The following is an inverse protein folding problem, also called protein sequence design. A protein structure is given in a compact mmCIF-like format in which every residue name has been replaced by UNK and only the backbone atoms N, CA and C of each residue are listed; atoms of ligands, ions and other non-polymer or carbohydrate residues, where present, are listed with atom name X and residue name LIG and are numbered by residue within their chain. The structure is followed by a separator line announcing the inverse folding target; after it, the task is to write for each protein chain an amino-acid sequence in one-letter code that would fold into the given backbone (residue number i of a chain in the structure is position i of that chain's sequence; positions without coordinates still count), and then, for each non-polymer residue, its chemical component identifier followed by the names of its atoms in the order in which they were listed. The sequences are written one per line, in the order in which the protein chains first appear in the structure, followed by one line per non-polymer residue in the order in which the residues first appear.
data_IF_785494704577
#
_entry.id   IF_785494704577
#
_cell.length_a   1.000
_cell.length_b   1.000
_cell.length_c   1.000
_cell.angle_alpha   90.00
_cell.angle_beta   90.00
_cell.angle_gamma   90.00
#
_symmetry.space_group_name_H-M   'P 1'
#
loop_
_entity.id
_entity.type
_entity.pdbx_description
1 polymer ?
#
# COMPACT_ATOMS: atom_id res chain seq x y z
N UNK A 1 3.28 24.11 -7.52
CA UNK A 1 3.99 23.13 -7.92
C UNK A 1 2.77 22.03 -8.62
N UNK A 2 2.50 22.07 -10.18
CA UNK A 2 1.01 20.90 -10.78
C UNK A 2 1.93 19.63 -10.10
N UNK A 3 0.88 19.15 -8.62
CA UNK A 3 0.93 18.06 -8.94
C UNK A 3 0.50 16.95 -10.30
N UNK A 4 1.48 16.09 -10.60
CA UNK A 4 1.31 15.79 -12.68
C UNK A 4 -0.11 14.50 -11.02
N UNK A 5 -1.18 14.68 -12.16
CA UNK A 5 -2.40 13.67 -11.83
C UNK A 5 -2.34 12.76 -13.41
N UNK A 6 -1.93 11.91 -13.60
CA UNK A 6 -2.21 10.82 -14.25
C UNK A 6 -3.48 10.45 -14.48
N UNK A 7 -3.52 10.35 -15.92
CA UNK A 7 -5.11 10.04 -16.51
C UNK A 7 -5.69 9.11 -15.99
N UNK A 8 -6.53 8.27 -15.88
CA UNK A 8 -6.76 6.70 -16.02
C UNK A 8 -5.89 5.50 -17.25
N UNK A 9 -5.80 6.34 -18.08
CA UNK A 9 -4.65 5.75 -19.29
C UNK A 9 -3.25 5.54 -18.46
N UNK A 10 -2.74 6.68 -17.60
CA UNK A 10 -1.42 6.40 -16.88
C UNK A 10 -1.68 5.69 -15.98
N UNK A 11 -2.96 5.34 -15.43
CA UNK A 11 -2.82 4.32 -14.33
C UNK A 11 -2.52 3.03 -15.25
N UNK A 12 -3.13 2.39 -15.75
CA UNK A 12 -2.78 1.48 -17.28
C UNK A 12 -1.24 1.52 -17.61
N UNK A 13 -0.87 2.47 -17.94
CA UNK A 13 0.78 2.48 -17.88
C UNK A 13 1.66 1.89 -16.58
N UNK A 14 1.63 2.62 -15.25
CA UNK A 14 2.25 2.01 -14.31
C UNK A 14 1.28 0.65 -13.59
N UNK A 15 0.47 0.28 -14.18
CA UNK A 15 0.29 -1.25 -13.72
C UNK A 15 1.03 -2.68 -13.91
N UNK A 16 1.34 -2.32 -15.20
CA UNK A 16 2.05 -3.11 -15.95
C UNK A 16 3.33 -3.46 -15.04
N UNK A 17 4.62 -2.30 -14.62
CA UNK A 17 5.52 -1.82 -14.04
C UNK A 17 5.44 -1.93 -12.41
N UNK A 18 4.53 -1.85 -11.73
CA UNK A 18 4.21 -2.15 -10.44
C UNK A 18 3.89 -4.01 -10.71
N UNK A 19 3.02 -4.39 -11.15
CA UNK A 19 2.65 -6.11 -11.09
C UNK A 19 3.93 -6.92 -11.40
N UNK A 20 5.37 -6.38 -12.10
CA UNK A 20 6.10 -6.98 -12.82
C UNK A 20 7.23 -6.81 -12.03
N UNK A 21 7.46 -5.76 -10.56
CA UNK A 21 8.30 -5.59 -10.02
C UNK A 21 8.12 -6.21 -8.34
N UNK A 22 9.64 -6.73 -8.16
CA UNK A 22 9.79 -7.58 -6.86
C UNK A 22 9.19 -6.12 -5.70
N UNK A 23 9.85 -5.44 -6.19
CA UNK A 23 9.72 -4.17 -4.97
C UNK A 23 9.34 -3.17 -5.26
N UNK A 24 8.39 -2.36 -4.65
CA UNK A 24 7.85 -0.93 -5.26
C UNK A 24 8.35 -0.39 -3.69
N UNK A 25 8.85 0.71 -3.82
CA UNK A 25 9.37 1.86 -3.18
C UNK A 25 9.12 2.95 -3.57
N UNK A 26 7.80 3.98 -2.80
CA UNK A 26 7.47 5.14 -2.87
C UNK A 26 7.57 5.83 -1.87
N UNK A 27 8.58 7.42 -2.35
CA UNK A 27 8.68 7.94 -0.83
C UNK A 27 7.95 9.35 -1.00
N UNK A 28 7.44 10.25 -0.28
CA UNK A 28 7.07 11.35 -0.13
C UNK A 28 5.99 11.77 -1.16
N UNK A 29 4.84 11.07 -1.03
CA UNK A 29 3.61 10.26 -2.00
C UNK A 29 2.37 11.02 -1.61
N UNK A 30 1.38 11.63 -1.77
CA UNK A 30 0.06 11.30 -1.18
C UNK A 30 -1.02 10.05 -1.42
N UNK A 31 -1.00 9.13 -0.97
CA UNK A 31 -1.68 7.68 -0.84
C UNK A 31 -3.39 8.12 -1.33
N UNK A 32 -3.65 8.94 -2.30
CA UNK A 32 -4.45 9.76 -2.95
C UNK A 32 -5.39 7.77 -3.56
N UNK A 33 -6.31 7.51 -3.93
CA UNK A 33 -7.54 6.98 -4.62
C UNK A 33 -6.59 6.40 -5.41
N UNK A 34 -5.73 7.00 -6.43
CA UNK A 34 -5.16 6.56 -7.67
C UNK A 34 -3.91 6.00 -7.36
N UNK A 35 -3.13 6.38 -6.35
CA UNK A 35 -2.00 5.37 -6.40
C UNK A 35 -2.59 3.92 -5.22
N UNK A 36 -3.61 4.29 -4.44
CA UNK A 36 -3.96 3.37 -3.67
C UNK A 36 -4.73 2.11 -4.37
N UNK A 37 -5.61 2.31 -5.57
CA UNK A 37 -5.92 1.36 -6.40
C UNK A 37 -5.06 1.07 -7.24
N UNK A 38 -3.62 1.60 -7.74
CA UNK A 38 -2.64 1.24 -8.80
C UNK A 38 -1.97 0.07 -7.55
N UNK A 39 -1.68 0.41 -6.25
CA UNK A 39 -0.85 -0.99 -5.21
C UNK A 39 -1.93 -2.28 -5.33
N UNK A 40 -3.17 -1.76 -4.67
CA UNK A 40 -3.88 -2.82 -4.68
C UNK A 40 -4.71 -3.58 -5.17
N UNK A 41 -4.57 -3.17 -7.00
CA UNK A 41 -4.47 -3.98 -7.95
C UNK A 41 -3.55 -4.90 -8.25
N UNK A 42 -2.77 -4.82 -8.27
CA UNK A 42 -1.09 -5.45 -8.09
C UNK A 42 -1.29 -6.55 -6.91
N UNK A 43 -1.88 -6.08 -5.48
CA UNK A 43 -1.55 -7.08 -4.69
C UNK A 43 -2.91 -8.15 -4.68
N UNK A 44 -4.24 -7.87 -5.83
CA UNK A 44 -5.06 -8.30 -6.51
C UNK A 44 -4.98 -9.63 -6.75
N UNK A 45 -3.77 -9.61 -7.71
CA UNK A 45 -3.41 -10.35 -9.03
C UNK A 45 -2.56 -11.57 -8.58
N UNK A 46 -3.34 -12.80 -8.97
CA UNK A 46 -2.35 -13.90 -8.63
C UNK A 46 -0.90 -13.85 -9.42
N UNK A 47 -0.54 -13.54 -10.33
CA UNK A 47 0.41 -13.40 -11.20
C UNK A 47 1.25 -12.09 -10.89
N UNK A 48 1.00 -11.08 -9.66
CA UNK A 48 1.77 -10.10 -9.43
C UNK A 48 3.31 -11.11 -8.97
N UNK A 49 4.36 -9.93 -9.28
CA UNK A 49 5.87 -10.61 -8.91
C UNK A 49 5.70 -9.78 -7.41
N UNK A 50 4.86 -8.74 -7.03
CA UNK A 50 4.85 -7.70 -6.19
C UNK A 50 5.37 -8.43 -4.57
N UNK A 51 6.32 -8.55 -4.04
CA UNK A 51 6.76 -8.89 -2.43
C UNK A 51 6.89 -8.41 -1.57
N UNK A 52 7.53 -7.17 -2.21
CA UNK A 52 7.92 -5.78 -1.05
C UNK A 52 6.81 -4.54 -1.39
N UNK A 53 6.91 -3.72 -0.36
CA UNK A 53 5.84 -2.80 -0.59
C UNK A 53 6.42 -1.61 0.52
N UNK A 54 7.04 -0.36 0.43
CA UNK A 54 7.71 0.24 0.84
C UNK A 54 6.82 1.49 0.72
N UNK A 55 5.84 2.01 1.35
CA UNK A 55 5.01 3.53 1.20
C UNK A 55 6.04 4.47 2.90
N UNK A 56 6.91 5.29 1.96
CA UNK A 56 7.95 5.96 3.86
C UNK A 56 7.39 7.73 3.07
N UNK A 57 7.43 8.28 4.21
CA UNK A 57 7.54 9.78 4.54
C UNK A 57 5.80 10.27 3.34
N UNK A 58 5.30 9.05 3.94
CA UNK A 58 3.60 9.32 2.75
C UNK A 58 2.56 9.93 3.49
N UNK A 59 1.65 10.52 2.75
CA UNK A 59 0.07 11.30 3.46
C UNK A 59 -0.82 10.01 2.90
N UNK A 60 -1.68 9.91 3.77
CA UNK A 60 -2.53 8.71 3.89
C UNK A 60 -3.87 8.71 3.89
N UNK A 61 -4.44 9.38 3.36
CA UNK A 61 -5.71 9.53 2.79
C UNK A 61 -6.76 8.41 2.78
N UNK A 62 -7.76 9.17 3.31
CA UNK A 62 -9.31 7.53 3.69
C UNK A 62 -9.53 7.00 2.66
N UNK A 63 -9.50 7.63 1.28
CA UNK A 63 -10.02 6.57 0.22
C UNK A 63 -8.56 5.85 -0.36
N UNK A 64 -7.44 6.04 -0.43
CA UNK A 64 -6.89 5.69 -0.98
C UNK A 64 -5.87 4.64 -0.01
N UNK A 65 -6.23 4.74 1.46
CA UNK A 65 -5.86 4.06 2.61
C UNK A 65 -6.47 2.45 2.28
N UNK A 66 -8.24 2.91 2.31
CA UNK A 66 -8.94 2.15 2.25
C UNK A 66 -8.66 0.93 0.83
N UNK A 67 -8.56 1.66 0.16
CA UNK A 67 -8.31 0.43 -1.36
C UNK A 67 -6.77 -0.07 -0.64
N UNK A 68 -5.56 0.33 -0.41
CA UNK A 68 -4.97 -0.20 0.27
C UNK A 68 -4.85 -1.27 0.93
N UNK A 69 -5.51 -1.19 1.75
CA UNK A 69 -6.54 -2.13 2.98
C UNK A 69 -7.03 -3.41 2.15
N UNK A 70 -8.07 -3.30 1.61
CA UNK A 70 -8.69 -4.00 0.41
C UNK A 70 -7.56 -5.02 -0.57
N UNK A 71 -6.65 -4.52 -0.79
CA UNK A 71 -5.40 -5.29 -1.17
C UNK A 71 -4.44 -5.74 -0.59
N UNK A 72 -4.25 -5.30 0.55
CA UNK A 72 -3.62 -5.97 1.71
C UNK A 72 -4.20 -7.32 2.21
N UNK A 73 -5.60 -7.17 2.53
CA UNK A 73 -6.16 -8.41 3.15
C UNK A 73 -6.31 -9.58 1.96
N UNK A 74 -6.48 -9.36 0.76
CA UNK A 74 -6.12 -10.06 -0.61
C UNK A 74 -6.05 -11.59 -0.43
N UNK A 75 -6.43 -12.90 -0.39
CA UNK A 75 -5.53 -13.61 -0.47
C UNK A 75 -4.57 -14.05 -1.20
N UNK A 76 -4.86 -13.60 -2.47
CA UNK A 76 -3.18 -13.46 -3.39
C UNK A 76 -2.14 -12.60 -2.87
N UNK A 77 -2.15 -11.95 -1.61
CA UNK A 77 -0.82 -11.04 -1.48
C UNK A 77 0.10 -11.85 -1.05
N UNK A 78 1.20 -11.95 -1.08
CA UNK A 78 2.15 -12.30 -1.29
C UNK A 78 3.61 -11.55 -0.64
N UNK A 79 3.10 -10.63 -0.17
CA UNK A 79 4.23 -9.46 0.60
C UNK A 79 4.70 -10.16 1.77
N UNK A 80 6.28 -10.09 1.26
CA UNK A 80 7.17 -10.89 2.79
C UNK A 80 7.87 -9.32 3.38
N UNK A 81 8.13 -7.99 2.77
CA UNK A 81 8.58 -7.23 3.00
C UNK A 81 7.39 -5.89 3.20
N UNK A 82 6.95 -5.49 4.20
CA UNK A 82 6.28 -3.92 4.37
C UNK A 82 6.75 -3.34 5.35
N UNK A 83 6.53 -1.63 4.51
CA UNK A 83 7.37 -0.84 5.58
C UNK A 83 6.35 0.45 5.42
N UNK A 84 6.09 1.44 5.98
CA UNK A 84 4.71 1.86 6.04
C UNK A 84 5.07 3.21 7.25
N UNK A 85 5.69 4.15 6.48
CA UNK A 85 5.98 5.22 7.12
C UNK A 85 5.43 6.60 6.85
N UNK A 86 4.46 7.61 7.54
CA UNK A 86 3.83 8.56 7.28
C UNK A 86 2.71 9.27 8.21
N UNK A 87 1.43 9.98 7.72
CA UNK A 87 0.71 10.57 8.59
C UNK A 87 -0.78 10.90 7.92
N UNK A 88 -1.77 11.27 8.67
CA UNK A 88 -3.08 11.38 8.05
C UNK A 88 -4.16 10.11 8.22
N UNK A 89 -3.69 8.87 8.88
CA UNK A 89 -4.74 8.29 9.14
C UNK A 89 -5.57 8.27 10.11
N UNK A 90 -6.78 7.92 10.19
CA UNK A 90 -7.53 8.42 11.57
C UNK A 90 -7.71 7.06 12.22
N UNK A 91 -8.04 7.06 13.25
CA UNK A 91 -7.96 5.91 14.35
C UNK A 91 -8.98 4.24 13.86
N UNK A 92 -9.83 4.57 13.29
CA UNK A 92 -10.24 3.71 12.81
C UNK A 92 -9.11 3.03 11.57
N UNK A 93 -9.15 3.61 10.30
CA UNK A 93 -8.07 3.41 9.69
C UNK A 93 -6.73 2.49 9.91
N UNK A 94 -6.17 3.09 11.63
CA UNK A 94 -5.28 2.22 11.95
C UNK A 94 -5.85 1.18 12.42
N UNK A 95 -6.99 0.84 12.76
CA UNK A 95 -7.61 -0.78 12.82
C UNK A 95 -7.31 -1.31 12.11
N UNK A 96 -7.74 -0.90 10.98
CA UNK A 96 -8.15 -1.47 9.01
C UNK A 96 -6.53 -1.65 9.23
N UNK A 97 -5.60 -1.06 9.36
CA UNK A 97 -4.42 -1.57 8.44
C UNK A 97 -3.67 -2.19 9.74
N UNK A 98 -4.05 -2.58 10.97
CA UNK A 98 -3.73 -3.78 12.05
C UNK A 98 -3.70 -4.39 11.24
N UNK A 99 -5.49 -4.73 11.54
CA UNK A 99 -5.97 -6.55 11.12
C UNK A 99 -5.42 -6.88 9.57
N UNK A 100 -5.58 -5.49 8.43
CA UNK A 100 -4.49 -6.20 7.22
C UNK A 100 -3.47 -6.71 7.44
N UNK A 101 -2.35 -5.92 8.38
CA UNK A 101 -1.32 -6.57 8.55
C UNK A 101 -0.99 -7.76 9.29
N UNK A 102 -2.25 -7.95 10.30
CA UNK A 102 -2.27 -9.05 10.91
C UNK A 102 -2.19 -10.50 9.93
N UNK A 103 -3.21 -10.37 9.10
CA UNK A 103 -3.47 -11.62 8.09
C UNK A 103 -2.08 -11.63 7.09
N UNK A 104 -0.97 -10.65 7.05
CA UNK A 104 -0.19 -11.10 6.09
C UNK A 104 1.38 -11.29 7.01
N UNK A 105 1.36 -11.69 8.43
CA UNK A 105 1.84 -12.06 9.71
C UNK A 105 2.41 -13.56 9.09
N UNK A 106 1.78 -14.62 8.59
CA UNK A 106 2.06 -15.30 8.65
C UNK A 106 3.36 -15.80 6.98
N UNK A 107 3.25 -14.51 6.48
CA UNK A 107 4.41 -14.28 4.83
C UNK A 107 4.99 -13.26 5.06
N UNK A 108 5.17 -12.57 6.02
CA UNK A 108 5.84 -11.54 6.39
C UNK A 108 6.91 -12.07 7.03
N UNK A 109 8.40 -11.29 6.68
CA UNK A 109 9.69 -11.62 6.94
C UNK A 109 10.35 -10.36 7.98
N UNK A 110 9.94 -8.91 7.04
CA UNK A 110 9.88 -7.91 7.27
C UNK A 110 9.06 -6.99 7.34
N UNK A 111 8.90 -6.24 8.43
CA UNK A 111 7.78 -5.29 9.39
C UNK A 111 8.74 -4.04 9.73
N UNK A 112 8.00 -2.87 8.81
CA UNK A 112 8.53 -1.62 9.71
C UNK A 112 7.12 -0.65 9.61
N UNK A 113 7.35 -0.31 10.90
CA UNK A 113 5.91 1.04 11.03
C UNK A 113 6.17 2.01 11.56
N UNK A 114 6.30 3.47 11.45
CA UNK A 114 5.90 4.14 12.45
C UNK A 114 5.11 4.31 13.17
N UNK A 115 4.73 5.25 14.26
CA UNK A 115 4.24 5.32 14.95
C UNK A 115 2.78 5.74 14.91
N UNK A 116 2.60 6.23 13.83
CA UNK A 116 1.41 6.99 12.74
C UNK A 116 0.84 6.01 12.25
N UNK A 117 0.73 4.35 12.27
CA UNK A 117 0.61 3.69 11.17
C UNK A 117 -0.33 2.93 12.16
N UNK A 118 0.16 1.95 13.13
CA UNK A 118 -0.46 1.20 13.85
C UNK A 118 -0.17 1.70 15.94
N UNK A 119 -1.57 1.81 16.49
CA UNK A 119 -1.07 2.24 17.55
C UNK A 119 -1.50 1.07 18.46
N UNK A 120 -0.91 0.21 19.25
CA UNK A 120 -1.59 -0.86 20.22
C UNK A 120 -2.34 0.05 21.43
N UNK A 121 -3.79 -0.58 20.99
CA UNK A 121 -4.49 -0.29 22.31
C UNK A 121 -5.17 -1.44 23.73
#
# INVERSE_FOLDING_TARGET
PKKYRPTVKGLFRLLPAVRNSRKLRISGVDLDPWIGETISSALWMPRSLLTELHLTLSAFYEKGSKLLVDGLENSHCKLEALSLSGYGLSGEMQKSFASAIESLIPNLKELELSDNIVKCS
#
